data_IF_860428203790
#
_entry.id   IF_860428203790
#
_cell.length_a   1.000
_cell.length_b   1.000
_cell.length_c   1.000
_cell.angle_alpha   90.00
_cell.angle_beta   90.00
_cell.angle_gamma   90.00
#
_symmetry.space_group_name_H-M   'P 1'
#
loop_
_entity.id
_entity.type
_entity.pdbx_description
1 polymer ?
#
# COMPACT_ATOMS: atom_id res chain seq x y z
N UNK A 1 1.01 -5.02 14.56
CA UNK A 1 -0.41 -4.18 15.23
C UNK A 1 -0.36 -3.19 13.94
N UNK A 2 -2.00 -2.28 13.98
CA UNK A 2 -2.39 -1.58 12.62
C UNK A 2 -2.30 -0.40 13.33
N UNK A 3 -2.09 0.54 12.57
CA UNK A 3 -2.40 1.53 12.62
C UNK A 3 -4.15 1.98 13.05
N UNK A 4 -4.77 1.20 13.28
CA UNK A 4 -5.90 0.93 13.99
C UNK A 4 -6.20 0.99 15.41
N UNK A 5 -4.74 0.77 15.97
CA UNK A 5 -4.40 0.40 17.55
C UNK A 5 -3.33 1.47 17.82
N UNK A 6 -3.30 2.08 17.20
CA UNK A 6 -2.25 3.64 17.28
C UNK A 6 -3.68 4.74 17.32
N UNK A 7 -4.79 4.30 16.25
CA UNK A 7 -4.94 5.41 16.17
C UNK A 7 -6.29 5.63 17.50
N UNK A 8 -6.18 5.11 18.75
CA UNK A 8 -6.84 5.51 20.14
C UNK A 8 -6.65 6.81 20.28
N UNK A 9 -5.67 8.02 19.60
CA UNK A 9 -5.50 8.78 20.65
C UNK A 9 -6.25 9.68 19.78
N UNK A 10 -7.41 9.45 18.85
CA UNK A 10 -8.42 10.58 18.98
C UNK A 10 -9.91 10.35 19.20
N UNK A 11 -10.22 9.27 19.23
CA UNK A 11 -11.08 8.64 20.18
C UNK A 11 -12.53 8.87 19.16
N UNK A 12 -12.16 8.84 18.17
CA UNK A 12 -13.54 9.58 17.29
C UNK A 12 -13.98 8.39 16.27
N UNK A 13 -15.64 8.10 16.95
CA UNK A 13 -15.61 7.20 16.27
C UNK A 13 -16.61 7.14 14.46
N UNK A 14 -16.31 8.64 14.06
CA UNK A 14 -17.04 8.82 12.37
C UNK A 14 -15.13 8.02 11.80
N UNK A 15 -14.35 8.91 12.05
CA UNK A 15 -13.29 8.30 11.91
C UNK A 15 -12.93 6.95 12.44
N UNK A 16 -13.05 6.03 12.70
CA UNK A 16 -12.65 4.93 13.36
C UNK A 16 -14.02 3.82 12.28
N UNK A 17 -15.58 4.13 12.15
CA UNK A 17 -15.83 3.64 10.96
C UNK A 17 -15.32 4.21 9.96
N UNK A 18 -15.23 5.11 9.61
CA UNK A 18 -14.31 5.30 7.78
C UNK A 18 -13.40 4.22 7.71
N UNK A 19 -12.09 4.48 8.52
CA UNK A 19 -11.32 3.56 8.56
C UNK A 19 -11.67 2.35 8.61
N UNK A 20 -12.70 1.65 9.20
CA UNK A 20 -13.05 0.06 8.92
C UNK A 20 -13.66 -0.35 7.44
N UNK A 21 -14.42 0.67 6.88
CA UNK A 21 -14.89 0.52 5.81
C UNK A 21 -14.12 0.82 4.59
N UNK A 22 -13.15 1.56 4.79
CA UNK A 22 -11.87 1.34 4.11
C UNK A 22 -10.92 0.12 3.85
N UNK A 23 -10.78 -0.31 5.04
CA UNK A 23 -9.98 -1.38 4.74
C UNK A 23 -10.97 -2.55 4.50
N UNK A 24 -12.41 -2.80 4.40
CA UNK A 24 -13.05 -2.97 4.00
C UNK A 24 -13.15 -3.73 2.33
N UNK A 25 -13.00 -2.29 2.30
CA UNK A 25 -13.85 -1.91 0.75
C UNK A 25 -13.33 -1.51 -0.27
N UNK A 26 -11.77 -0.82 0.39
CA UNK A 26 -11.17 0.19 -0.84
C UNK A 26 -10.23 -1.37 -1.71
N UNK A 27 -10.43 -0.90 -3.21
CA UNK A 27 -9.81 -1.51 -4.32
C UNK A 27 -8.13 -2.45 -3.86
N UNK A 28 -7.56 -1.24 -3.21
CA UNK A 28 -5.92 -1.52 -3.01
C UNK A 28 -6.31 -2.72 -2.28
N UNK A 29 -7.05 -2.72 -0.89
CA UNK A 29 -6.92 -4.28 -0.35
C UNK A 29 -7.06 -5.22 -0.90
N UNK A 30 -8.63 -5.24 -1.61
CA UNK A 30 -8.60 -6.38 -2.56
C UNK A 30 -7.33 -6.58 -3.44
N UNK A 31 -6.88 -5.60 -3.89
CA UNK A 31 -5.42 -5.98 -4.88
C UNK A 31 -4.45 -6.75 -4.05
N UNK A 32 -4.34 -6.02 -2.87
CA UNK A 32 -3.10 -6.82 -2.28
C UNK A 32 -3.60 -8.29 -1.43
N UNK A 33 -4.73 -8.28 -1.38
CA UNK A 33 -5.40 -9.91 -0.92
C UNK A 33 -5.12 -10.77 -2.12
N UNK A 34 -5.53 -10.30 -3.23
CA UNK A 34 -5.71 -11.16 -4.61
C UNK A 34 -3.61 -11.30 -4.92
N UNK A 35 -2.60 -10.88 -4.46
CA UNK A 35 -1.65 -10.34 -4.71
C UNK A 35 -1.05 -11.48 -3.82
N UNK A 36 -1.67 -11.59 -2.28
CA UNK A 36 -1.54 -12.90 -1.31
C UNK A 36 -1.75 -14.19 -1.97
N UNK A 37 -2.90 -14.32 -2.80
CA UNK A 37 -3.37 -15.60 -3.00
C UNK A 37 -2.60 -15.80 -4.62
N UNK A 38 -1.88 -15.10 -5.13
CA UNK A 38 -1.12 -15.45 -6.11
C UNK A 38 -0.04 -15.90 -5.73
N UNK A 39 0.99 -15.26 -4.89
CA UNK A 39 2.01 -15.53 -4.45
C UNK A 39 2.14 -16.90 -2.95
N UNK A 40 1.00 -17.37 -2.95
CA UNK A 40 0.47 -18.20 -2.21
C UNK A 40 0.05 -19.97 -3.08
N UNK A 41 -0.66 -19.41 -4.44
CA UNK A 41 -0.62 -20.71 -5.25
C UNK A 41 1.01 -20.83 -6.23
N UNK A 42 1.77 -19.79 -6.21
CA UNK A 42 3.62 -20.01 -6.85
C UNK A 42 3.69 -20.85 -6.09
N UNK A 43 3.69 -20.67 -4.60
CA UNK A 43 4.43 -21.32 -3.09
C UNK A 43 4.11 -22.89 -3.21
N UNK A 44 2.81 -22.77 -3.39
CA UNK A 44 2.19 -24.39 -3.91
C UNK A 44 2.35 -24.90 -4.85
N UNK A 45 2.75 -24.57 -6.23
CA UNK A 45 3.08 -24.77 -7.35
C UNK A 45 5.17 -25.30 -7.22
N UNK A 46 5.74 -24.43 -6.78
CA UNK A 46 6.86 -24.57 -6.35
C UNK A 46 7.02 -25.62 -5.51
N UNK A 47 6.14 -26.05 -4.66
CA UNK A 47 6.44 -27.23 -3.61
C UNK A 47 5.83 -28.34 -4.25
N UNK A 48 5.21 -28.57 -5.02
CA UNK A 48 4.27 -29.60 -5.70
C UNK A 48 5.54 -30.50 -6.58
N UNK A 49 6.75 -29.30 -7.34
CA UNK A 49 8.13 -29.48 -7.61
C UNK A 49 8.32 -30.75 -6.81
N UNK A 50 8.38 -30.78 -5.43
CA UNK A 50 9.14 -31.69 -4.81
C UNK A 50 8.54 -33.18 -4.55
N UNK A 51 7.30 -33.23 -4.86
CA UNK A 51 6.08 -34.78 -5.04
C UNK A 51 6.93 -35.49 -6.68
N UNK A 52 6.09 -36.69 -6.64
CA UNK A 52 5.74 -37.24 -7.69
C UNK A 52 4.85 -37.05 -8.62
N UNK A 53 5.28 -36.81 -9.97
CA UNK A 53 4.48 -35.85 -10.89
C UNK A 53 3.86 -37.50 -11.77
N UNK A 54 3.04 -37.74 -12.23
CA UNK A 54 1.94 -38.75 -12.74
C UNK A 54 1.18 -38.67 -13.95
N UNK A 55 1.58 -38.64 -15.52
CA UNK A 55 0.83 -38.87 -16.36
C UNK A 55 0.15 -39.88 -16.78
N UNK A 56 -0.95 -39.45 -17.49
CA UNK A 56 -1.50 -40.74 -18.77
C UNK A 56 -1.29 -40.29 -20.24
N UNK A 57 -0.99 -40.84 -20.70
CA UNK A 57 -0.45 -40.67 -22.29
C UNK A 57 -1.47 -41.87 -22.75
N UNK A 58 -1.92 -41.14 -24.13
CA UNK A 58 -2.00 -41.97 -25.06
C UNK A 58 -1.60 -41.16 -26.63
N UNK A 59 -1.31 -42.27 -27.34
CA UNK A 59 -0.69 -41.50 -28.58
C UNK A 59 -0.88 -42.59 -29.56
N UNK A 60 -0.78 -42.43 -30.73
CA UNK A 60 -1.14 -43.14 -32.66
C UNK A 60 -0.36 -42.24 -33.22
N UNK A 61 0.80 -43.29 -33.49
CA UNK A 61 1.71 -42.73 -34.21
C UNK A 61 1.38 -43.48 -35.82
N UNK A 62 1.27 -43.43 -36.84
CA UNK A 62 1.67 -43.83 -38.21
C UNK A 62 2.67 -42.88 -38.92
N UNK A 63 3.53 -44.10 -39.13
CA UNK A 63 4.86 -42.98 -39.51
C UNK A 63 5.18 -44.60 -40.72
N UNK A 64 5.90 -43.80 -41.70
CA UNK A 64 6.80 -44.53 -42.80
C UNK A 64 8.05 -44.84 -42.47
N UNK A 65 8.72 -46.29 -42.30
CA UNK A 65 10.38 -46.72 -41.59
C UNK A 65 10.87 -46.35 -42.76
N UNK A 66 12.67 -45.14 -42.82
CA UNK A 66 13.13 -45.47 -43.74
C UNK A 66 14.03 -46.44 -43.86
N UNK A 67 14.24 -46.81 -45.57
CA UNK A 67 14.95 -48.32 -45.61
C UNK A 67 16.41 -47.51 -45.82
N UNK A 68 16.68 -46.69 -45.60
CA UNK A 68 18.64 -46.39 -45.25
C UNK A 68 18.48 -45.74 -43.92
N UNK A 69 17.60 -46.29 -43.08
CA UNK A 69 17.80 -45.71 -41.79
C UNK A 69 18.37 -46.73 -41.07
N UNK A 70 18.43 -47.36 -39.90
CA UNK A 70 19.31 -47.98 -38.33
C UNK A 70 18.52 -49.48 -38.80
N UNK A 71 16.84 -49.32 -39.15
CA UNK A 71 16.04 -50.42 -38.74
C UNK A 71 15.45 -50.90 -40.52
N UNK A 72 16.53 -49.96 -41.28
CA UNK A 72 15.78 -50.30 -42.93
C UNK A 72 16.57 -51.93 -43.21
N UNK A 73 17.28 -52.40 -43.09
CA UNK A 73 17.69 -53.68 -43.22
C UNK A 73 16.50 -54.75 -42.51
N UNK A 74 15.98 -54.21 -41.62
CA UNK A 74 14.77 -55.07 -41.09
C UNK A 74 13.81 -55.13 -40.90
N UNK A 75 13.57 -53.67 -42.27
CA UNK A 75 12.23 -53.89 -43.20
C UNK A 75 11.48 -55.09 -43.25
N UNK A 76 10.53 -55.33 -43.78
CA UNK A 76 10.06 -56.90 -44.78
C UNK A 76 8.99 -56.03 -46.10
N UNK A 77 9.96 -54.68 -46.48
CA UNK A 77 9.29 -54.56 -47.82
C UNK A 77 9.96 -55.02 -48.75
N UNK A 78 8.80 -55.50 -49.75
CA UNK A 78 9.47 -56.15 -50.81
C UNK A 78 9.96 -55.28 -51.85
N UNK A 79 9.84 -53.96 -51.82
CA UNK A 79 10.31 -53.23 -53.00
C UNK A 79 11.65 -52.62 -53.01
N UNK A 80 12.10 -53.12 -51.47
CA UNK A 80 13.80 -52.00 -51.50
C UNK A 80 13.86 -51.05 -51.62
N UNK A 81 12.92 -50.06 -51.65
CA UNK A 81 13.28 -48.57 -52.15
C UNK A 81 12.92 -47.87 -51.15
N UNK A 82 11.85 -47.75 -50.72
CA UNK A 82 10.82 -47.45 -49.38
C UNK A 82 10.65 -48.23 -48.64
N UNK A 83 10.75 -47.59 -46.72
CA UNK A 83 10.31 -48.85 -45.81
C UNK A 83 8.98 -48.67 -45.79
N UNK A 84 8.87 -49.86 -45.08
CA UNK A 84 7.31 -49.87 -44.88
C UNK A 84 6.82 -48.73 -43.94
N UNK A 85 5.33 -48.62 -44.17
CA UNK A 85 4.09 -47.92 -43.11
C UNK A 85 3.99 -48.93 -41.85
N UNK A 86 3.94 -48.42 -41.06
CA UNK A 86 3.37 -49.00 -39.32
C UNK A 86 2.76 -47.85 -38.94
N UNK A 87 1.77 -48.56 -38.09
CA UNK A 87 0.64 -48.24 -36.52
C UNK A 87 1.76 -48.59 -35.57
N UNK A 88 1.32 -47.17 -34.60
CA UNK A 88 1.64 -48.06 -33.38
C UNK A 88 1.08 -48.00 -32.44
N UNK A 89 0.87 -48.22 -31.14
CA UNK A 89 -0.30 -47.13 -30.43
C UNK A 89 0.18 -47.68 -29.25
N UNK A 90 0.02 -46.42 -28.18
CA UNK A 90 0.71 -46.42 -26.82
C UNK A 90 -0.31 -45.52 -26.20
N UNK A 91 -0.71 -46.56 -24.49
CA UNK A 91 -1.09 -45.80 -23.88
C UNK A 91 -0.59 -46.23 -22.33
N UNK A 92 -0.95 -45.06 -21.78
CA UNK A 92 -0.08 -46.03 -20.02
C UNK A 92 -0.03 -44.68 -19.15
N UNK A 93 0.48 -45.12 -18.09
CA UNK A 93 1.14 -44.26 -17.58
C UNK A 93 2.55 -43.93 -16.84
N UNK A 94 3.11 -42.48 -16.71
CA UNK A 94 4.11 -42.38 -16.53
C UNK A 94 4.56 -41.88 -15.44
N UNK A 95 5.16 -42.05 -14.38
CA UNK A 95 5.76 -41.05 -13.17
C UNK A 95 6.79 -40.75 -13.06
N UNK A 96 7.55 -39.56 -12.84
CA UNK A 96 8.56 -38.98 -12.94
C UNK A 96 8.84 -38.33 -11.05
N UNK A 97 10.03 -38.15 -10.62
CA UNK A 97 10.64 -37.44 -9.71
C UNK A 97 11.76 -37.15 -9.55
N UNK A 98 12.00 -36.05 -9.51
CA UNK A 98 13.10 -35.18 -8.79
C UNK A 98 13.91 -35.72 -7.56
N UNK A 99 14.82 -36.20 -7.12
CA UNK A 99 15.03 -36.72 -5.47
C UNK A 99 15.48 -35.52 -5.09
N UNK A 100 15.78 -34.12 -5.24
CA UNK A 100 15.92 -32.99 -4.99
C UNK A 100 17.29 -33.18 -3.57
N UNK A 101 18.11 -33.97 -3.76
CA UNK A 101 19.26 -34.60 -3.03
C UNK A 101 20.16 -33.67 -2.47
N UNK A 102 20.35 -32.42 -3.17
CA UNK A 102 21.09 -31.14 -2.94
C UNK A 102 20.20 -29.89 -2.43
N UNK A 103 18.99 -30.16 -2.61
CA UNK A 103 18.29 -29.12 -1.97
C UNK A 103 17.47 -28.06 -2.74
N UNK A 104 18.00 -27.83 -4.32
CA UNK A 104 18.02 -27.21 -5.61
C UNK A 104 16.07 -26.74 -5.18
N UNK A 105 15.42 -27.71 -5.26
CA UNK A 105 14.19 -27.27 -5.36
C UNK A 105 13.38 -27.04 -4.00
N UNK A 106 14.09 -27.34 -3.02
CA UNK A 106 13.79 -26.96 -1.66
C UNK A 106 14.25 -25.26 -1.31
N UNK A 107 15.59 -25.03 -1.94
CA UNK A 107 15.92 -24.02 -1.85
C UNK A 107 14.79 -22.54 -2.71
N UNK A 108 14.01 -23.54 -3.77
CA UNK A 108 13.24 -22.13 -4.84
C UNK A 108 11.69 -22.51 -4.04
N UNK A 109 11.70 -23.47 -3.35
CA UNK A 109 10.41 -23.36 -2.16
C UNK A 109 10.55 -22.04 -1.21
N UNK A 110 11.71 -21.74 -0.64
CA UNK A 110 12.14 -21.16 0.39
C UNK A 110 11.78 -19.77 0.14
N UNK A 111 12.77 -19.74 -1.53
CA UNK A 111 12.38 -18.25 -2.70
C UNK A 111 10.61 -18.19 -2.29
N UNK A 112 9.76 -18.97 -2.44
CA UNK A 112 8.95 -18.79 -2.79
C UNK A 112 7.85 -18.01 -1.83
N UNK A 113 8.55 -18.76 -0.76
CA UNK A 113 7.96 -18.52 0.67
C UNK A 113 7.90 -17.17 1.09
N UNK A 114 9.57 -16.35 1.20
CA UNK A 114 9.80 -15.74 1.21
C UNK A 114 9.38 -14.34 0.46
N UNK A 115 9.01 -14.75 -0.95
CA UNK A 115 8.19 -13.69 -1.85
C UNK A 115 6.68 -13.79 -1.15
N UNK A 116 6.13 -14.91 -0.84
CA UNK A 116 4.83 -14.53 0.09
C UNK A 116 4.80 -13.88 1.22
N UNK A 117 5.60 -13.81 1.88
CA UNK A 117 5.96 -12.83 3.21
C UNK A 117 6.19 -11.70 3.13
N UNK A 118 7.06 -11.41 2.11
CA UNK A 118 6.96 -10.13 1.91
C UNK A 118 5.43 -9.53 0.87
N UNK A 119 4.72 -10.13 -0.03
CA UNK A 119 3.73 -9.91 -0.22
C UNK A 119 2.45 -10.06 1.50
N UNK A 120 2.44 -10.53 1.95
CA UNK A 120 2.05 -10.34 3.36
C UNK A 120 2.43 -8.68 4.18
N UNK A 121 3.62 -8.67 4.22
CA UNK A 121 4.13 -7.28 4.39
C UNK A 121 3.74 -6.00 3.63
N UNK A 122 3.89 -6.03 2.40
CA UNK A 122 2.97 -5.14 1.50
C UNK A 122 1.62 -4.78 1.63
N UNK A 123 0.62 -5.78 2.08
CA UNK A 123 -0.71 -5.86 2.73
C UNK A 123 -0.58 -4.78 3.96
N UNK A 124 0.32 -5.26 4.87
CA UNK A 124 0.14 -4.95 6.30
C UNK A 124 0.81 -2.95 5.86
N UNK A 125 1.79 -2.75 5.01
CA UNK A 125 1.85 -1.45 4.48
C UNK A 125 1.01 -0.92 3.97
N UNK A 126 0.09 -1.37 3.20
CA UNK A 126 -1.25 -0.62 2.45
C UNK A 126 -2.09 -0.09 3.28
N UNK A 127 -2.12 -1.35 4.35
CA UNK A 127 -3.29 -1.05 5.35
C UNK A 127 -3.00 0.10 6.14
N UNK A 128 -1.76 0.23 6.55
CA UNK A 128 -1.48 1.24 6.62
C UNK A 128 -1.61 2.72 6.34
N UNK A 129 -0.68 2.74 5.00
CA UNK A 129 -1.34 4.12 4.36
C UNK A 129 -2.51 4.25 3.85
N UNK A 130 -3.26 3.45 3.87
CA UNK A 130 -4.73 3.89 3.76
C UNK A 130 -5.23 4.21 4.76
N UNK A 131 -5.15 3.79 6.02
CA UNK A 131 -5.40 4.31 7.45
C UNK A 131 -5.56 5.27 7.64
N UNK A 132 -3.95 6.04 7.60
CA UNK A 132 -3.07 7.21 7.32
C UNK A 132 -3.99 8.18 6.79
N UNK A 133 -4.35 7.66 4.84
CA UNK A 133 -4.95 8.74 4.20
C UNK A 133 -5.98 9.38 4.81
N UNK A 134 -7.00 8.22 4.98
CA UNK A 134 -8.39 8.45 5.46
C UNK A 134 -8.18 8.85 7.13
N UNK A 135 -7.57 8.87 7.48
CA UNK A 135 -7.79 10.29 9.00
C UNK A 135 -7.28 11.57 8.44
N UNK A 136 -6.27 11.01 7.87
CA UNK A 136 -5.51 12.59 7.25
C UNK A 136 -6.58 13.57 6.79
N UNK A 137 -7.54 13.23 6.06
CA UNK A 137 -8.60 13.24 5.26
C UNK A 137 -9.19 13.72 5.95
N UNK A 138 -9.80 13.33 6.78
CA UNK A 138 -10.75 13.09 7.57
C UNK A 138 -11.02 14.71 8.82
N UNK A 139 -9.35 14.58 9.21
CA UNK A 139 -9.15 15.84 10.26
C UNK A 139 -8.54 16.94 9.39
N UNK A 140 -8.57 16.91 8.01
CA UNK A 140 -8.23 17.83 7.38
C UNK A 140 -9.96 18.34 7.04
N UNK A 141 -11.00 17.41 6.53
CA UNK A 141 -12.24 18.06 6.69
C UNK A 141 -13.09 18.40 7.60
N UNK A 142 -12.64 18.00 8.74
CA UNK A 142 -13.06 18.42 10.19
C UNK A 142 -12.42 19.88 10.53
N UNK A 143 -10.98 20.39 9.74
CA UNK A 143 -10.48 21.43 10.16
C UNK A 143 -11.30 22.72 9.05
N UNK A 144 -11.42 22.59 7.63
CA UNK A 144 -12.43 22.75 6.90
C UNK A 144 -14.03 23.46 7.27
N UNK A 145 -14.45 22.37 8.22
CA UNK A 145 -15.67 22.51 8.29
C UNK A 145 -15.58 23.69 9.68
N UNK A 146 -14.74 23.44 10.45
CA UNK A 146 -14.21 24.65 11.85
C UNK A 146 -14.01 26.07 10.92
N UNK A 147 -13.33 26.19 9.90
CA UNK A 147 -12.49 27.46 9.35
C UNK A 147 -14.14 28.03 8.98
N UNK A 148 -14.96 27.28 8.07
CA UNK A 148 -16.18 27.43 7.41
C UNK A 148 -16.99 28.20 8.87
N UNK A 149 -17.25 27.57 9.75
CA UNK A 149 -17.94 27.83 11.07
C UNK A 149 -17.43 29.34 11.62
N UNK A 150 -16.29 29.58 11.87
CA UNK A 150 -15.64 31.10 11.59
C UNK A 150 -15.60 32.12 10.68
N UNK A 151 -15.39 31.51 9.33
CA UNK A 151 -15.85 32.88 8.16
C UNK A 151 -17.49 33.26 8.05
N UNK A 152 -18.04 32.25 8.85
CA UNK A 152 -19.33 32.39 8.78
C UNK A 152 -19.63 33.55 9.74
N UNK A 153 -18.88 33.37 11.19
CA UNK A 153 -19.16 34.48 12.15
C UNK A 153 -18.71 35.88 11.46
N UNK A 154 -17.15 35.67 11.01
CA UNK A 154 -16.46 37.47 10.30
C UNK A 154 -17.50 37.81 8.98
N UNK A 155 -18.44 36.72 8.48
CA UNK A 155 -19.69 37.52 7.54
C UNK A 155 -20.94 38.67 8.27
N UNK A 156 -21.27 37.21 9.57
CA UNK A 156 -22.00 38.36 10.41
C UNK A 156 -21.94 39.29 11.12
N UNK A 157 -20.54 39.24 11.41
CA UNK A 157 -20.03 41.07 12.00
C UNK A 157 -19.35 41.65 10.45
N UNK A 158 -19.33 41.64 9.49
CA UNK A 158 -19.00 42.44 8.41
C UNK A 158 -20.57 43.25 8.01
N UNK A 159 -21.65 41.99 8.02
CA UNK A 159 -23.05 42.14 7.97
C UNK A 159 -23.21 43.63 8.87
N UNK A 160 -22.80 43.34 10.14
CA UNK A 160 -23.52 44.04 11.38
C UNK A 160 -23.01 45.88 10.97
N UNK A 161 -21.63 45.39 10.27
CA UNK A 161 -20.55 47.11 10.04
C UNK A 161 -21.54 47.87 8.92
N UNK A 162 -21.78 46.57 7.66
CA UNK A 162 -22.56 47.32 6.38
C UNK A 162 -23.90 48.02 7.23
N UNK A 163 -25.07 47.47 7.96
CA UNK A 163 -25.85 47.88 8.23
C UNK A 163 -25.81 49.12 9.07
N UNK A 164 -25.19 49.39 9.97
CA UNK A 164 -24.44 50.64 10.69
C UNK A 164 -24.40 51.63 9.77
N UNK A 165 -23.28 51.28 8.84
CA UNK A 165 -22.89 52.59 7.88
C UNK A 165 -24.14 53.03 6.89
N UNK A 166 -24.77 51.46 6.25
CA UNK A 166 -25.90 52.18 5.31
C UNK A 166 -27.00 53.11 6.38
N UNK A 167 -27.25 53.10 7.54
CA UNK A 167 -27.91 53.71 8.52
C UNK A 167 -26.98 55.11 8.68
N UNK A 168 -26.08 55.14 8.80
CA UNK A 168 -25.30 56.64 8.74
C UNK A 168 -25.15 57.18 7.29
N UNK A 169 -25.17 56.73 6.29
CA UNK A 169 -25.18 57.42 5.13
C UNK A 169 -26.23 57.51 5.06
N UNK A 170 -27.47 56.88 4.82
CA UNK A 170 -29.18 58.16 5.17
C UNK A 170 -28.88 58.95 5.49
N UNK A 171 -28.25 59.28 6.72
CA UNK A 171 -28.44 60.32 7.51
C UNK A 171 -27.63 61.66 7.19
N UNK A 172 -26.70 61.22 6.51
CA UNK A 172 -25.73 61.95 5.57
C UNK A 172 -24.46 62.24 6.57
N UNK A 173 -23.96 61.16 7.37
CA UNK A 173 -23.08 61.53 8.28
C UNK A 173 -21.52 60.53 7.99
N UNK A 174 -21.88 59.41 6.40
CA UNK A 174 -20.68 59.32 5.71
C UNK A 174 -20.84 58.81 4.67
N UNK A 175 -19.74 58.85 3.90
CA UNK A 175 -20.02 58.54 2.24
C UNK A 175 -20.08 57.51 2.01
N UNK A 176 -20.40 57.52 0.67
CA UNK A 176 -20.48 56.20 -0.44
C UNK A 176 -19.40 55.31 -0.32
N UNK A 177 -17.81 55.97 -0.40
CA UNK A 177 -16.97 55.11 -0.54
C UNK A 177 -16.80 53.89 0.60
N UNK A 178 -17.39 54.15 1.41
CA UNK A 178 -17.03 53.62 3.27
C UNK A 178 -17.69 52.38 2.84
N UNK A 179 -19.26 52.58 2.84
CA UNK A 179 -20.28 51.34 2.18
C UNK A 179 -19.71 50.62 0.97
N UNK A 180 -19.06 50.91 0.15
CA UNK A 180 -18.74 50.12 -0.95
C UNK A 180 -17.39 49.43 -0.69
N UNK A 181 -16.75 49.59 0.49
CA UNK A 181 -15.21 49.12 0.93
C UNK A 181 -15.64 47.47 1.89
N UNK A 182 -16.53 48.51 2.59
CA UNK A 182 -17.30 47.08 3.27
C UNK A 182 -18.09 45.88 3.02
N UNK A 183 -19.07 46.43 1.31
CA UNK A 183 -19.84 45.43 0.85
C UNK A 183 -18.53 44.38 0.57
N UNK A 184 -17.51 45.17 -0.37
CA UNK A 184 -16.20 44.18 -0.92
C UNK A 184 -15.81 43.11 0.02
N UNK A 185 -15.56 43.84 0.95
CA UNK A 185 -15.36 42.92 2.30
C UNK A 185 -15.87 41.56 2.64
N UNK A 186 -17.55 41.88 2.42
CA UNK A 186 -18.20 40.82 2.40
C UNK A 186 -17.60 39.85 1.57
N UNK A 187 -17.95 40.52 0.04
CA UNK A 187 -17.87 39.66 -1.02
C UNK A 187 -16.21 38.34 -0.34
N UNK A 188 -15.65 39.12 -0.28
CA UNK A 188 -14.50 38.26 -0.37
C UNK A 188 -14.61 37.28 0.30
N UNK A 189 -15.38 37.60 1.78
CA UNK A 189 -15.16 36.62 2.84
C UNK A 189 -16.62 35.23 1.69
N UNK A 190 -17.30 35.43 1.15
CA UNK A 190 -18.18 34.54 0.51
C UNK A 190 -17.23 33.49 -0.61
N UNK A 191 -16.58 34.33 -0.90
CA UNK A 191 -15.52 33.76 -1.83
C UNK A 191 -14.63 32.40 -0.98
N UNK A 192 -14.51 33.20 0.04
CA UNK A 192 -13.56 32.34 0.99
C UNK A 192 -14.62 30.59 1.26
N UNK A 193 -15.93 31.31 1.99
CA UNK A 193 -16.50 30.18 1.92
C UNK A 193 -17.10 29.28 0.95
N UNK A 194 -16.85 29.94 -0.16
CA UNK A 194 -17.54 29.10 -1.35
C UNK A 194 -15.95 28.18 -1.81
N UNK A 195 -14.65 29.13 -1.70
CA UNK A 195 -13.51 27.41 -1.42
C UNK A 195 -13.44 27.04 -0.51
N UNK A 196 -13.75 27.14 0.76
CA UNK A 196 -14.00 26.33 2.01
C UNK A 196 -14.75 25.03 1.41
N UNK A 197 -15.68 25.55 0.73
CA UNK A 197 -17.35 23.64 0.48
C UNK A 197 -16.48 23.50 0.03
N UNK A 198 -15.79 24.00 -1.30
CA UNK A 198 -15.26 23.03 -2.39
C UNK A 198 -14.64 22.21 -2.29
N UNK A 199 -13.09 22.32 -0.67
CA UNK A 199 -12.11 21.73 -0.47
C UNK A 199 -12.65 20.60 0.58
N UNK A 200 -13.66 20.89 1.20
CA UNK A 200 -14.43 19.94 1.96
C UNK A 200 -14.98 18.92 0.93
N UNK A 201 -15.90 19.44 -0.33
CA UNK A 201 -16.73 18.75 -0.97
C UNK A 201 -15.57 17.51 -1.75
N UNK A 202 -14.61 18.32 -2.17
CA UNK A 202 -13.47 17.81 -2.86
C UNK A 202 -12.39 16.60 -1.70
N UNK A 203 -12.17 16.25 -0.69
CA UNK A 203 -12.02 15.76 0.82
C UNK A 203 -12.96 14.82 0.28
N UNK A 204 -14.79 15.27 0.57
CA UNK A 204 -15.67 14.00 1.06
C UNK A 204 -15.69 12.71 -0.82
N UNK A 205 -15.21 13.28 -1.53
CA UNK A 205 -15.71 12.65 -3.10
C UNK A 205 -13.50 11.60 -2.72
N UNK A 206 -12.57 12.19 -2.16
CA UNK A 206 -11.48 11.78 -2.23
C UNK A 206 -11.81 10.28 -0.58
N UNK A 207 -12.34 10.92 0.24
CA UNK A 207 -12.95 9.64 1.20
C UNK A 207 -13.94 8.52 1.00
N UNK A 208 -15.11 8.92 -0.55
CA UNK A 208 -15.54 8.13 -0.94
C UNK A 208 -14.90 7.04 -2.09
N UNK A 209 -14.15 7.77 -2.51
CA UNK A 209 -13.20 6.81 -3.18
C UNK A 209 -12.04 5.58 -2.56
N UNK A 210 -11.53 6.16 -1.17
CA UNK A 210 -10.88 5.32 -0.46
C UNK A 210 -11.85 3.78 0.30
N UNK A 211 -13.12 4.83 0.29
CA UNK A 211 -14.25 3.93 1.48
C UNK A 211 -14.58 3.09 0.60
N UNK A 212 -14.65 3.28 -1.05
CA UNK A 212 -15.76 2.79 -1.98
C UNK A 212 -17.25 2.55 -1.93
N UNK A 213 -17.39 3.66 -1.34
CA UNK A 213 -18.92 4.17 -0.82
C UNK A 213 -19.46 5.28 -2.63
N UNK A 214 -19.18 4.71 -3.65
CA UNK A 214 -19.81 5.33 -4.73
C UNK A 214 -21.41 6.06 -4.64
N UNK A 215 -22.18 5.62 -3.93
CA UNK A 215 -23.65 5.54 -4.25
C UNK A 215 -24.42 6.29 -3.03
N UNK A 216 -23.34 6.54 -1.80
CA UNK A 216 -23.93 6.87 -0.06
C UNK A 216 -22.69 8.33 0.11
N UNK A 217 -23.63 9.55 0.40
CA UNK A 217 -23.00 10.13 1.35
C UNK A 217 -22.79 10.10 2.35
N UNK A 218 -21.19 10.41 2.53
CA UNK A 218 -21.02 10.13 3.96
C UNK A 218 -21.53 10.44 5.16
N UNK A 219 -22.36 11.51 5.02
CA UNK A 219 -22.67 12.04 5.60
C UNK A 219 -21.89 13.05 7.67
N UNK A 220 -20.83 13.34 7.17
CA UNK A 220 -19.67 13.62 8.09
C UNK A 220 -20.51 15.14 8.94
N UNK A 221 -20.15 14.79 9.96
CA UNK A 221 -20.77 15.83 11.04
C UNK A 221 -19.94 16.58 11.49
N UNK A 222 -20.09 17.87 11.77
CA UNK A 222 -18.67 18.36 12.43
C UNK A 222 -18.15 17.61 13.81
N UNK A 223 -17.20 17.85 14.39
CA UNK A 223 -16.92 17.41 15.21
C UNK A 223 -15.47 18.53 16.33
N UNK A 224 -15.15 18.37 17.23
CA UNK A 224 -14.12 19.19 17.55
C UNK A 224 -12.61 18.56 17.34
N UNK A 225 -11.67 19.09 16.86
CA UNK A 225 -10.60 18.45 16.79
C UNK A 225 -9.64 18.50 18.04
N UNK A 226 -9.13 17.15 17.85
CA UNK A 226 -7.95 16.53 18.75
C UNK A 226 -7.21 17.51 19.78
N UNK A 227 -6.53 17.10 21.01
CA UNK A 227 -5.80 17.86 21.40
C UNK A 227 -4.91 17.24 20.98
N UNK A 228 -3.16 17.28 20.23
CA UNK A 228 -2.53 16.90 20.02
C UNK A 228 -1.18 17.14 20.86
N UNK A 229 -0.98 15.52 21.70
CA UNK A 229 0.49 15.26 22.62
C UNK A 229 1.65 14.83 21.50
N UNK A 230 2.39 15.36 21.15
CA UNK A 230 3.47 15.24 20.34
C UNK A 230 4.38 14.81 21.25
N UNK A 231 4.31 13.23 22.19
CA UNK A 231 5.60 12.70 22.66
C UNK A 231 6.40 11.99 21.48
N UNK A 232 7.60 12.95 21.07
CA UNK A 232 8.56 12.82 20.47
C UNK A 232 9.20 11.57 20.96
N UNK A 233 9.64 10.33 20.34
CA UNK A 233 10.50 9.42 21.05
C UNK A 233 11.91 9.96 21.57
N UNK A 234 12.28 9.84 22.47
CA UNK A 234 13.79 10.30 22.93
C UNK A 234 15.17 10.03 22.36
N UNK A 235 14.73 8.90 21.79
CA UNK A 235 15.59 8.10 20.90
C UNK A 235 15.40 7.37 20.00
N UNK A 236 15.48 7.74 18.98
CA UNK A 236 14.98 6.60 17.11
C UNK A 236 15.88 5.21 17.54
N UNK A 237 15.24 4.56 18.19
CA UNK A 237 15.85 3.06 18.47
C UNK A 237 15.46 2.14 17.04
N UNK A 238 16.51 0.85 16.96
CA UNK A 238 16.37 0.29 15.76
C UNK A 238 15.09 -0.40 15.75
N UNK A 239 14.57 -0.92 17.03
CA UNK A 239 13.48 -1.45 17.25
C UNK A 239 11.89 -1.00 16.53
N UNK A 240 12.18 0.32 16.57
CA UNK A 240 10.86 1.23 15.80
C UNK A 240 11.29 0.93 14.16
N UNK A 241 12.62 0.82 13.67
CA UNK A 241 12.59 0.79 12.69
C UNK A 241 12.08 -0.87 12.10
N UNK A 242 12.29 -2.24 12.63
CA UNK A 242 11.97 -3.35 12.27
C UNK A 242 10.42 -3.55 12.45
N UNK A 243 9.85 -2.68 12.96
CA UNK A 243 8.66 -2.73 12.97
C UNK A 243 7.82 -1.85 11.33
N UNK A 244 8.50 -1.33 10.86
CA UNK A 244 7.97 -0.80 9.73
C UNK A 244 7.51 -1.87 8.51
N UNK A 245 6.87 -1.99 8.04
CA UNK A 245 6.22 -2.73 6.90
C UNK A 245 6.80 -3.18 5.95
N UNK A 246 7.68 -1.93 5.44
CA UNK A 246 8.01 -1.20 4.13
C UNK A 246 10.01 -2.38 4.46
N UNK A 247 10.35 -1.95 5.51
CA UNK A 247 11.55 -2.54 5.79
C UNK A 247 11.28 -4.00 5.72
N UNK A 248 10.03 -4.66 6.23
CA UNK A 248 9.74 -6.19 6.46
C UNK A 248 10.04 -6.59 5.26
N UNK A 249 9.01 -5.98 4.58
CA UNK A 249 9.03 -6.62 2.65
C UNK A 249 10.77 -6.32 2.26
N UNK A 250 11.73 -5.67 2.32
CA UNK A 250 12.66 -5.71 1.41
C UNK A 250 13.15 -6.74 2.49
N UNK A 251 13.62 -7.36 3.71
CA UNK A 251 14.05 -8.02 4.39
C UNK A 251 13.57 -9.37 4.05
N UNK A 252 12.28 -9.91 3.48
CA UNK A 252 11.86 -11.18 3.31
C UNK A 252 11.95 -10.85 1.74
N UNK A 253 12.70 -9.69 0.63
CA UNK A 253 13.12 -10.38 -0.77
C UNK A 253 14.22 -10.33 -0.70
N UNK A 254 15.51 -10.31 0.75
CA UNK A 254 16.61 -10.40 0.95
C UNK A 254 16.63 -12.13 0.88
N UNK A 255 15.98 -12.73 1.64
CA UNK A 255 15.89 -13.92 2.48
C UNK A 255 15.01 -14.65 0.92
N UNK A 256 14.21 -14.62 -0.11
CA UNK A 256 14.12 -14.94 -1.10
C UNK A 256 15.13 -15.31 -1.71
N UNK A 257 16.29 -14.00 -2.46
CA UNK A 257 17.08 -13.99 -3.48
C UNK A 257 17.94 -14.37 -2.69
N UNK A 258 18.34 -14.81 -1.15
CA UNK A 258 19.57 -15.54 -0.90
C UNK A 258 19.08 -16.88 -0.72
N UNK A 259 17.70 -17.46 -0.96
CA UNK A 259 17.20 -18.93 -1.26
C UNK A 259 17.42 -19.10 -2.83
N UNK A 260 17.42 -18.03 -3.76
CA UNK A 260 17.78 -18.28 -5.08
C UNK A 260 18.95 -18.49 -5.40
N UNK A 261 20.35 -18.22 -4.41
CA UNK A 261 21.77 -17.95 -4.89
C UNK A 261 21.50 -19.43 -4.17
N UNK A 262 20.99 -20.09 -3.20
CA UNK A 262 21.62 -21.56 -2.93
C UNK A 262 20.67 -22.39 -3.92
N UNK A 263 19.72 -22.43 -4.68
CA UNK A 263 19.52 -23.27 -5.62
C UNK A 263 20.22 -22.69 -6.75
N UNK A 264 20.74 -21.84 -6.83
CA UNK A 264 21.71 -21.84 -7.67
C UNK A 264 23.35 -22.58 -7.58
N UNK A 265 23.31 -22.27 -6.65
CA UNK A 265 24.51 -23.69 -6.04
C UNK A 265 24.33 -25.09 -6.09
N UNK A 266 23.12 -25.11 -6.03
CA UNK A 266 22.82 -26.20 -6.07
C UNK A 266 22.56 -27.19 -7.28
N UNK A 267 22.33 -26.38 -8.06
CA UNK A 267 22.54 -26.57 -9.73
C UNK A 267 23.75 -27.42 -10.59
N UNK A 268 24.70 -26.95 -9.31
CA UNK A 268 26.32 -27.43 -10.09
C UNK A 268 26.37 -29.28 -9.51
N UNK A 269 25.64 -29.46 -8.79
CA UNK A 269 25.61 -30.96 -8.46
C UNK A 269 24.66 -32.14 -9.14
N UNK A 270 24.78 -33.31 -8.96
CA UNK A 270 24.30 -34.16 -10.12
C UNK A 270 23.01 -34.04 -9.90
N UNK A 271 21.75 -34.38 -10.91
CA UNK A 271 20.54 -33.92 -10.65
C UNK A 271 20.03 -35.39 -10.87
N UNK A 272 19.82 -35.91 -9.75
CA UNK A 272 19.27 -38.06 -9.66
C UNK A 272 17.34 -37.32 -9.87
N UNK A 273 16.97 -38.30 -10.82
CA UNK A 273 15.65 -38.38 -11.55
C UNK A 273 15.30 -39.84 -11.21
N UNK A 274 14.09 -40.20 -10.91
CA UNK A 274 13.50 -41.70 -10.86
C UNK A 274 12.26 -41.16 -11.84
N UNK A 275 12.16 -42.30 -12.99
CA UNK A 275 11.11 -42.44 -13.80
C UNK A 275 10.88 -44.20 -13.64
N UNK A 276 9.37 -44.36 -13.75
CA UNK A 276 8.33 -45.59 -13.75
C UNK A 276 7.02 -44.99 -14.88
N UNK A 277 6.67 -46.16 -15.82
CA UNK A 277 6.04 -46.57 -16.61
C UNK A 277 5.34 -47.37 -16.37
N UNK A 278 4.28 -47.43 -16.76
CA UNK A 278 3.41 -49.02 -17.00
C UNK A 278 2.57 -48.13 -18.10
N UNK A 279 2.95 -49.08 -19.32
CA UNK A 279 1.69 -48.64 -20.33
C UNK A 279 1.95 -50.01 -21.79
N UNK A 280 0.54 -49.88 -22.75
CA UNK A 280 0.51 -50.86 -23.54
C UNK A 280 1.18 -50.30 -24.62
N UNK A 281 1.91 -50.68 -25.42
CA UNK A 281 2.32 -50.93 -26.52
C UNK A 281 2.11 -51.76 -27.90
N UNK A 282 1.69 -51.62 -28.81
CA UNK A 282 1.55 -52.41 -29.95
C UNK A 282 1.54 -51.94 -31.58
N UNK A 283 2.43 -52.39 -32.25
CA UNK A 283 1.85 -52.25 -33.58
C UNK A 283 0.56 -52.40 -34.88
N UNK A 284 -0.19 -53.38 -33.46
CA UNK A 284 -1.43 -53.72 -34.21
C UNK A 284 -2.62 -52.72 -33.13
N UNK A 285 -3.38 -51.63 -33.45
CA UNK A 285 -4.49 -51.43 -32.13
C UNK A 285 -5.58 -52.52 -31.54
N UNK A 286 -5.63 -53.57 -32.50
CA UNK A 286 -6.35 -54.56 -31.41
C UNK A 286 -5.72 -55.22 -30.26
N UNK A 287 -4.27 -55.03 -30.79
CA UNK A 287 -3.48 -56.17 -29.68
C UNK A 287 -3.22 -55.17 -28.39
N UNK A 288 -3.23 -53.92 -28.54
CA UNK A 288 -3.12 -52.65 -27.36
C UNK A 288 -3.83 -53.83 -25.92
N UNK A 289 -5.06 -54.21 -26.28
CA UNK A 289 -5.33 -54.63 -24.90
C UNK A 289 -5.01 -56.00 -24.32
N UNK A 290 -4.25 -56.54 -25.53
CA UNK A 290 -3.31 -57.95 -24.68
C UNK A 290 -2.52 -57.92 -23.59
N UNK A 291 -2.10 -59.20 -22.78
CA UNK A 291 -1.40 -58.84 -21.60
C UNK A 291 -0.08 -58.89 -22.29
N UNK A 292 0.23 -59.41 -24.01
CA UNK A 292 1.31 -59.56 -24.12
C UNK A 292 1.78 -57.98 -24.68
N UNK A 293 1.07 -56.92 -24.34
CA UNK A 293 1.08 -55.56 -25.38
C UNK A 293 1.71 -54.48 -23.73
N UNK A 294 1.64 -55.16 -22.40
CA UNK A 294 1.94 -54.87 -21.49
C UNK A 294 3.19 -54.78 -21.42
N UNK A 295 4.22 -53.48 -21.03
CA UNK A 295 5.58 -52.83 -21.06
C UNK A 295 5.35 -52.09 -19.62
N UNK A 296 6.80 -52.60 -18.68
CA UNK A 296 6.92 -51.69 -17.09
C UNK A 296 8.26 -51.32 -17.35
N UNK A 297 8.56 -50.58 -16.55
CA UNK A 297 10.00 -50.26 -15.92
C UNK A 297 10.10 -49.14 -14.98
N UNK A 298 11.46 -49.53 -14.47
CA UNK A 298 11.26 -48.05 -13.52
C UNK A 298 13.35 -47.65 -14.06
N UNK A 299 13.21 -46.28 -14.03
CA UNK A 299 14.40 -46.12 -14.40
C UNK A 299 15.03 -44.94 -13.40
N UNK A 300 16.53 -45.12 -13.09
CA UNK A 300 16.72 -44.08 -12.38
C UNK A 300 18.06 -43.54 -12.93
N UNK A 301 17.86 -42.24 -13.43
CA UNK A 301 18.93 -41.04 -14.10
C UNK A 301 19.38 -40.51 -13.13
N UNK A 302 20.70 -40.68 -13.68
CA UNK A 302 21.70 -39.64 -13.38
C UNK A 302 22.24 -38.17 -14.21
N UNK A 303 22.31 -37.18 -13.92
CA UNK A 303 22.63 -35.93 -14.77
C UNK A 303 23.28 -34.91 -14.15
N UNK A 304 24.70 -35.00 -14.76
CA UNK A 304 25.79 -34.05 -13.83
C UNK A 304 26.50 -33.28 -15.11
N UNK A 305 25.65 -31.84 -15.17
CA UNK A 305 27.12 -30.84 -16.27
C UNK A 305 28.13 -30.60 -16.22
N UNK A 306 29.11 -31.12 -17.04
CA UNK A 306 29.85 -31.38 -17.13
C UNK A 306 30.64 -30.06 -17.70
N UNK A 307 30.19 -30.01 -18.81
CA UNK A 307 30.51 -28.16 -19.68
C UNK A 307 29.27 -27.68 -20.50
N UNK A 308 28.72 -26.64 -20.08
CA UNK A 308 27.63 -25.62 -20.52
C UNK A 308 28.34 -24.57 -20.98
N UNK A 309 29.47 -24.31 -21.43
CA UNK A 309 30.12 -22.99 -21.60
C UNK A 309 29.64 -21.67 -20.91
N UNK A 310 29.31 -22.46 -19.45
CA UNK A 310 29.91 -20.94 -18.72
C UNK A 310 28.04 -20.66 -17.53
N UNK A 311 27.35 -21.68 -18.37
CA UNK A 311 25.78 -20.88 -18.07
C UNK A 311 25.49 -20.81 -16.45
N UNK A 312 26.15 -22.02 -16.12
CA UNK A 312 25.94 -22.51 -14.74
C UNK A 312 26.56 -20.86 -13.41
N UNK A 313 27.81 -20.65 -14.21
CA UNK A 313 28.21 -19.66 -13.62
C UNK A 313 27.45 -18.32 -13.53
N UNK A 314 27.06 -18.33 -14.90
CA UNK A 314 26.05 -17.21 -15.31
C UNK A 314 24.58 -17.12 -14.33
N UNK A 315 24.78 -17.86 -14.39
CA UNK A 315 23.26 -17.95 -13.50
C UNK A 315 23.30 -18.10 -12.01
N UNK A 316 24.40 -18.23 -11.33
CA UNK A 316 24.91 -17.83 -10.05
C UNK A 316 25.62 -16.80 -9.90
N UNK A 317 25.96 -16.33 -10.65
CA UNK A 317 26.45 -14.33 -10.80
C UNK A 317 24.81 -13.56 -11.38
N UNK A 318 24.10 -13.78 -11.49
CA UNK A 318 22.85 -13.37 -11.66
C UNK A 318 21.89 -13.47 -10.43
N UNK A 319 22.30 -14.34 -9.76
CA UNK A 319 21.33 -15.09 -8.46
C UNK A 319 22.32 -14.20 -7.42
N UNK A 320 23.44 -14.24 -7.63
CA UNK A 320 24.32 -13.07 -6.22
C UNK A 320 24.47 -11.50 -6.64
N UNK A 321 24.14 -11.36 -7.75
CA UNK A 321 23.97 -9.98 -8.31
C UNK A 321 22.22 -9.32 -8.04
N UNK A 322 21.28 -10.09 -7.51
CA UNK A 322 20.06 -10.28 -7.53
C UNK A 322 20.20 -10.12 -6.05
N UNK A 323 20.26 -10.92 -5.00
CA UNK A 323 20.34 -10.55 -4.22
C UNK A 323 21.54 -9.58 -3.31
N UNK A 324 22.59 -9.05 -4.19
CA UNK A 324 23.25 -8.22 -3.63
C UNK A 324 22.28 -6.44 -3.55
N UNK A 325 21.70 -6.63 -5.09
CA UNK A 325 20.30 -5.42 -5.63
C UNK A 325 19.52 -5.85 -3.89
N UNK A 326 18.93 -6.70 -4.05
CA UNK A 326 17.78 -6.78 -2.39
C UNK A 326 18.36 -6.05 -1.12
N UNK A 327 19.55 -6.12 -0.79
CA UNK A 327 20.25 -5.58 -0.18
C UNK A 327 20.67 -4.49 0.17
N UNK A 328 20.89 -3.76 -1.05
CA UNK A 328 21.11 -2.55 -1.45
C UNK A 328 19.51 -1.95 -0.97
N UNK A 329 19.05 -1.95 -1.78
CA UNK A 329 17.48 -1.57 -1.72
C UNK A 329 16.90 -1.26 -0.33
N UNK A 330 17.20 -2.72 0.50
CA UNK A 330 17.03 -2.61 2.22
C UNK A 330 17.86 -1.08 2.53
N UNK A 331 19.07 -1.21 2.55
CA UNK A 331 19.85 -0.50 2.96
C UNK A 331 19.54 1.46 2.79
N UNK A 332 18.61 1.39 1.36
CA UNK A 332 18.27 2.33 1.03
C UNK A 332 16.82 2.84 1.68
N UNK A 333 15.71 1.35 2.22
CA UNK A 333 15.01 1.79 2.85
C UNK A 333 15.08 2.51 3.68
N UNK A 334 16.15 1.92 4.69
CA UNK A 334 16.27 2.33 6.05
C UNK A 334 17.22 3.41 6.01
N UNK A 335 17.66 4.13 4.91
CA UNK A 335 17.56 5.14 4.88
C UNK A 335 16.57 6.86 4.75
N UNK A 336 15.86 5.97 3.83
CA UNK A 336 14.84 6.51 3.49
C UNK A 336 13.73 6.79 4.55
N UNK A 337 13.48 5.48 5.49
CA UNK A 337 13.00 5.96 6.79
C UNK A 337 13.21 6.64 8.02
N UNK A 338 14.65 6.65 8.03
CA UNK A 338 15.17 7.50 9.18
C UNK A 338 14.86 8.52 8.81
N UNK A 339 15.39 9.54 7.25
CA UNK A 339 15.28 10.71 6.82
C UNK A 339 13.53 11.31 7.09
N UNK A 340 12.70 10.21 6.64
CA UNK A 340 11.08 10.61 7.00
C UNK A 340 11.05 10.82 8.39
N UNK A 341 11.01 10.20 9.34
CA UNK A 341 11.26 9.97 10.80
C UNK A 341 11.74 11.89 10.85
N UNK A 342 12.60 11.83 10.78
CA UNK A 342 13.90 12.87 11.15
C UNK A 342 12.73 14.33 10.70
N UNK A 343 12.42 13.94 9.18
CA UNK A 343 11.43 15.09 8.45
C UNK A 343 10.49 15.43 9.61
N UNK A 344 9.73 14.16 9.46
CA UNK A 344 8.06 14.53 10.29
C UNK A 344 8.34 15.18 11.73
N UNK A 345 9.07 14.59 12.62
CA UNK A 345 9.58 15.14 13.51
C UNK A 345 10.08 16.83 13.93
N UNK A 346 10.88 17.13 12.87
CA UNK A 346 11.06 18.37 12.74
C UNK A 346 9.94 19.62 12.31
N UNK A 347 9.11 18.62 11.65
CA UNK A 347 7.43 19.40 11.13
C UNK A 347 6.40 19.13 12.60
N UNK A 348 6.52 18.54 13.78
CA UNK A 348 5.67 18.19 14.80
C UNK A 348 6.44 19.45 15.31
N UNK A 349 7.55 19.38 15.39
CA UNK A 349 8.24 20.57 16.31
C UNK A 349 8.29 22.12 16.01
N UNK A 350 8.17 22.36 14.91
CA UNK A 350 7.73 23.93 14.01
C UNK A 350 6.39 24.21 14.49
N UNK A 351 5.56 23.11 14.47
CA UNK A 351 4.24 23.12 14.67
C UNK A 351 3.85 23.91 15.66
N UNK A 352 4.31 22.81 16.56
CA UNK A 352 4.12 22.91 17.92
C UNK A 352 4.67 23.98 18.86
N UNK A 353 6.11 24.61 18.40
CA UNK A 353 6.46 25.63 18.42
C UNK A 353 5.38 27.02 17.68
N UNK A 354 4.67 27.48 16.70
CA UNK A 354 3.83 27.79 15.83
C UNK A 354 2.88 27.94 16.75
N UNK A 355 2.21 26.84 17.09
CA UNK A 355 0.94 26.71 17.68
C UNK A 355 0.82 27.43 19.36
N UNK A 356 2.02 27.41 19.66
CA UNK A 356 2.53 27.95 21.39
C UNK A 356 2.41 29.74 20.73
N UNK A 357 3.16 30.38 20.18
CA UNK A 357 3.09 31.54 19.32
C UNK A 357 1.15 32.33 18.85
N UNK A 358 0.62 31.48 18.80
CA UNK A 358 -0.53 31.58 17.92
C UNK A 358 -1.12 31.90 19.34
N UNK A 359 -1.74 31.14 20.03
CA UNK A 359 -2.09 31.11 21.42
C UNK A 359 -2.05 32.57 21.99
N UNK A 360 -0.66 33.23 22.16
CA UNK A 360 -0.17 34.30 22.71
C UNK A 360 -0.92 35.28 21.44
N UNK A 361 -1.14 35.17 20.34
CA UNK A 361 -1.23 36.42 19.28
C UNK A 361 -2.96 35.92 19.68
N UNK A 362 -3.51 35.07 20.24
CA UNK A 362 -4.96 34.99 19.71
C UNK A 362 -5.84 35.51 21.38
N UNK A 363 -4.99 35.12 22.06
CA UNK A 363 -4.99 35.88 23.60
C UNK A 363 -5.05 37.31 23.68
N UNK A 364 -4.07 37.70 22.86
CA UNK A 364 -4.05 39.12 22.35
C UNK A 364 -5.25 39.81 21.86
N UNK A 365 -5.68 39.32 20.67
CA UNK A 365 -6.49 39.81 19.89
C UNK A 365 -8.21 40.01 20.70
N UNK A 366 -8.24 38.63 21.62
CA UNK A 366 -9.35 38.35 22.47
C UNK A 366 -9.46 39.75 23.29
N UNK A 367 -8.19 40.21 23.78
CA UNK A 367 -8.06 41.43 24.93
C UNK A 367 -8.45 42.54 24.23
N UNK A 368 -7.91 42.71 23.36
CA UNK A 368 -8.38 44.05 22.25
C UNK A 368 -9.89 44.06 22.13
N UNK A 369 -10.85 42.89 22.11
CA UNK A 369 -12.27 42.41 21.54
C UNK A 369 -12.91 42.89 23.29
N UNK A 370 -12.23 42.69 24.04
CA UNK A 370 -12.81 42.75 25.57
C UNK A 370 -12.50 43.87 25.95
N UNK A 371 -11.31 44.93 25.34
CA UNK A 371 -11.75 46.23 26.34
C UNK A 371 -12.61 47.02 24.98
N UNK A 372 -13.11 46.50 23.69
CA UNK A 372 -13.79 47.31 22.90
C UNK A 372 -15.33 47.01 23.67
N UNK A 373 -15.28 45.86 23.94
CA UNK A 373 -16.71 45.48 24.35
C UNK A 373 -16.89 46.63 25.72
N UNK A 374 -15.84 46.42 27.03
CA UNK A 374 -15.56 47.25 27.88
C UNK A 374 -16.12 48.59 27.80
N UNK A 375 -15.53 49.51 26.27
CA UNK A 375 -15.69 50.62 26.23
C UNK A 375 -17.16 50.77 25.86
N UNK A 376 -17.67 50.16 25.28
CA UNK A 376 -19.17 50.39 24.64
C UNK A 376 -20.10 50.21 25.32
N UNK A 377 -19.95 49.70 26.67
CA UNK A 377 -20.65 49.03 27.79
C UNK A 377 -20.70 50.20 28.58
N UNK A 378 -19.63 51.00 28.71
CA UNK A 378 -19.65 52.58 29.09
C UNK A 378 -20.01 53.63 28.43
N UNK A 379 -20.27 53.57 26.65
CA UNK A 379 -21.21 54.63 26.25
C UNK A 379 -19.85 55.14 25.52
N UNK A 380 -18.62 54.67 25.32
CA UNK A 380 -17.28 55.61 24.66
C UNK A 380 -17.68 55.10 23.61
N UNK A 381 -18.32 54.05 22.86
CA UNK A 381 -18.15 53.34 21.30
C UNK A 381 -19.21 52.79 20.88
N UNK A 382 -19.62 53.05 19.51
CA UNK A 382 -20.60 52.48 18.87
C UNK A 382 -20.53 51.09 18.90
N UNK A 383 -21.33 50.31 18.58
CA UNK A 383 -21.31 48.67 18.33
C UNK A 383 -20.71 48.52 17.35
N UNK A 384 -20.62 48.51 16.48
CA UNK A 384 -19.69 48.85 15.05
C UNK A 384 -18.22 48.87 14.96
N UNK A 385 -18.02 49.50 16.17
CA UNK A 385 -16.43 49.69 16.64
C UNK A 385 -16.17 48.22 17.53
N UNK A 386 -17.34 47.40 17.81
CA UNK A 386 -16.48 46.04 18.57
C UNK A 386 -16.49 44.98 17.62
N UNK A 387 -17.59 44.92 16.55
CA UNK A 387 -17.97 43.95 15.20
C UNK A 387 -16.38 44.65 14.64
N UNK A 388 -15.84 45.88 14.36
CA UNK A 388 -14.66 46.31 13.49
C UNK A 388 -13.70 45.16 14.80
N UNK A 389 -13.49 44.93 16.02
CA UNK A 389 -12.64 45.15 16.60
C UNK A 389 -12.09 43.37 16.68
N UNK A 390 -13.57 43.05 16.35
CA UNK A 390 -13.59 41.11 16.36
C UNK A 390 -13.14 40.59 15.05
N UNK A 391 -12.77 41.07 14.06
CA UNK A 391 -12.59 40.60 12.58
C UNK A 391 -11.15 40.36 12.68
N UNK A 392 -10.48 40.94 13.34
CA UNK A 392 -8.98 40.53 13.38
C UNK A 392 -8.60 39.20 14.61
N UNK A 393 -9.51 39.21 15.29
CA UNK A 393 -9.45 38.13 16.49
C UNK A 393 -10.17 36.69 16.03
N UNK A 394 -11.47 36.98 14.89
CA UNK A 394 -11.75 35.84 14.01
C UNK A 394 -10.52 35.79 13.16
N UNK A 395 -10.09 36.19 11.70
CA UNK A 395 -8.76 35.88 11.62
C UNK A 395 -7.34 35.44 11.88
N UNK A 396 -7.31 35.56 12.97
CA UNK A 396 -6.62 34.92 13.97
C UNK A 396 -6.62 33.55 14.94
N UNK A 397 -8.10 33.63 14.76
CA UNK A 397 -8.45 31.95 14.94
C UNK A 397 -8.66 31.23 14.17
N UNK A 398 -8.86 31.59 12.67
CA UNK A 398 -8.85 31.00 11.29
C UNK A 398 -7.31 30.02 11.67
N UNK A 399 -6.49 31.44 11.41
CA UNK A 399 -5.08 30.93 11.36
C UNK A 399 -4.37 29.91 12.58
N UNK A 400 -5.01 29.79 13.71
CA UNK A 400 -4.79 29.04 14.70
C UNK A 400 -5.30 27.41 14.28
N UNK A 401 -6.74 27.51 13.90
CA UNK A 401 -7.12 26.23 13.06
C UNK A 401 -6.56 25.11 12.01
N UNK A 402 -6.11 26.33 11.07
CA UNK A 402 -4.99 25.90 10.22
C UNK A 402 -3.80 25.60 10.64
N UNK A 403 -2.80 25.86 11.79
CA UNK A 403 -2.03 25.12 12.46
C UNK A 403 -2.03 24.45 13.12
N UNK A 404 -3.43 24.00 13.78
CA UNK A 404 -3.75 22.54 14.41
C UNK A 404 -3.99 22.25 13.56
N UNK A 405 -4.90 21.72 12.16
CA UNK A 405 -5.23 21.11 11.53
C UNK A 405 -3.44 20.58 10.44
N UNK A 406 -2.76 21.49 10.69
CA UNK A 406 -1.56 21.32 9.83
C UNK A 406 -0.55 20.31 11.10
N UNK A 407 -0.65 20.58 12.17
CA UNK A 407 -0.25 19.39 13.24
C UNK A 407 -0.86 18.26 13.59
N UNK A 408 -1.85 17.95 13.34
CA UNK A 408 -3.09 16.69 13.20
C UNK A 408 -2.26 15.88 12.44
N UNK A 409 -2.47 16.85 10.97
CA UNK A 409 -1.45 15.76 9.84
C UNK A 409 -0.09 15.50 10.56
N UNK A 410 0.36 16.31 10.40
CA UNK A 410 2.23 15.76 10.31
C UNK A 410 2.58 14.91 11.81
N UNK A 411 1.54 14.95 12.71
CA UNK A 411 1.34 14.13 14.08
C UNK A 411 0.69 12.59 13.19
N UNK A 412 -0.14 12.44 12.10
CA UNK A 412 -0.40 10.82 11.72
C UNK A 412 0.56 10.72 10.79
N UNK A 413 1.39 11.77 10.21
CA UNK A 413 2.48 10.99 9.21
C UNK A 413 4.05 10.41 10.22
N UNK A 414 4.13 11.28 11.51
CA UNK A 414 4.68 10.89 11.74
C UNK A 414 4.80 9.36 12.83
N UNK A 415 3.80 8.87 12.91
CA UNK A 415 3.08 8.01 13.46
C UNK A 415 3.36 6.75 12.47
N UNK A 416 2.93 7.31 10.96
CA UNK A 416 2.97 6.14 10.32
C UNK A 416 4.18 5.76 9.64
N UNK A 417 5.43 7.06 10.19
CA UNK A 417 6.54 6.94 10.04
C UNK A 417 7.41 5.80 10.78
N UNK A 418 6.93 6.02 12.13
CA UNK A 418 7.79 5.32 13.34
C UNK A 418 6.83 3.68 13.15
N UNK A 419 5.97 3.15 12.23
CA UNK A 419 5.92 1.93 11.82
C UNK A 419 4.19 2.00 12.24
N UNK A 420 3.10 2.68 12.60
CA UNK A 420 1.83 2.61 12.60
C UNK A 420 1.52 1.91 13.75
N UNK A 421 2.14 2.41 15.43
CA UNK A 421 1.43 1.90 16.63
C UNK A 421 2.21 2.13 17.54
N UNK A 422 3.45 2.94 17.77
CA UNK A 422 4.14 2.71 19.05
C UNK A 422 3.38 2.63 20.20
N UNK A 423 3.44 1.80 20.80
CA UNK A 423 2.51 2.00 22.38
C UNK A 423 4.29 1.61 23.02
N UNK A 424 4.36 2.49 23.90
CA UNK A 424 5.68 2.57 24.47
C UNK A 424 4.83 1.56 25.86
N UNK A 425 5.35 0.08 25.79
CA UNK A 425 5.25 -0.73 26.87
C UNK A 425 5.93 -0.24 28.08
N UNK A 426 5.48 0.73 29.04
CA UNK A 426 5.84 0.77 30.41
C UNK A 426 5.96 -0.40 31.02
N UNK A 427 7.25 -1.06 31.09
CA UNK A 427 7.26 -2.16 32.44
C UNK A 427 7.76 -1.80 33.63
#
# INVERSE_FOLDING_TARGET
LSLHDALPIYHDPQLNNLIQRALANAPDMQIAEQRIRLAEAQARMSQANLGPEMDFSADIERQRMSAEGLMGPFATDTDGNTGPWYTNGTFGLTAGWDLDLWGKNRALVKARIGELKAQVAEQAQTRELLSGSVARLYWQWQTEAAIKAVLQQVKNEQNNIVTVDKALYQRGITNSAEGAGNDINVSKTDQQLADVTGTMKEIEARLMALTNSQSQSLNLKPASLPTVSAQLPDTLGYELLARRPDLQVAHWYIEASLSEVDAAKAAFYPDINLMAFLQQDALHLSDLFRHSAQQMGVTAGLTLPIFDSGRLNAKLDIASAQNSLSIAQYNKAVVDAVNQVAKTASQVETLMAKSQQQQQVEKDAQRVVDLAQARMAAGILPGSRVSMAKLPALQERITALRLHGQWIDASIQLTSALGGGYHQTVK
#
